data_IF_267519622117
#
_entry.id   IF_267519622117
#
_cell.length_a   1.000
_cell.length_b   1.000
_cell.length_c   1.000
_cell.angle_alpha   90.00
_cell.angle_beta   90.00
_cell.angle_gamma   90.00
#
_symmetry.space_group_name_H-M   'P 1'
#
loop_
_entity.id
_entity.type
_entity.pdbx_description
1 polymer ?
#
# COMPACT_ATOMS: atom_id res chain seq x y z
N UNK A 1 1.45 -17.56 3.44
CA UNK A 1 1.35 -16.46 2.89
C UNK A 1 0.69 -15.26 3.37
N UNK A 2 1.09 -14.19 4.09
CA UNK A 2 -0.31 -13.51 4.07
C UNK A 2 -0.18 -12.56 3.02
N UNK A 3 -1.30 -12.50 2.25
CA UNK A 3 -1.68 -11.61 1.38
C UNK A 3 -1.92 -10.31 1.93
N UNK A 4 -1.52 -9.49 1.73
CA UNK A 4 -2.23 -7.78 2.04
C UNK A 4 -3.04 -7.35 0.89
N UNK A 5 -4.35 -7.13 1.20
CA UNK A 5 -4.78 -6.36 0.21
C UNK A 5 -4.52 -4.92 0.03
N UNK A 6 -4.54 -3.83 -1.05
CA UNK A 6 -4.52 -2.42 -0.96
C UNK A 6 -4.98 -1.47 0.27
N UNK A 7 -6.45 -2.03 0.73
CA UNK A 7 -7.64 -1.70 1.90
C UNK A 7 -6.46 -2.15 2.83
N UNK A 8 -5.79 -2.58 3.02
CA UNK A 8 -4.96 -3.01 4.03
C UNK A 8 -3.96 -2.36 4.92
N UNK A 9 -3.19 -1.63 3.86
CA UNK A 9 -2.11 -0.19 3.56
C UNK A 9 -2.57 0.14 5.17
N UNK A 10 -1.65 0.13 6.03
CA UNK A 10 -1.76 1.01 6.83
C UNK A 10 -0.27 1.96 7.08
N UNK A 11 0.03 2.96 7.91
CA UNK A 11 1.37 3.13 8.51
C UNK A 11 1.97 2.07 9.25
N UNK A 12 3.59 2.13 9.13
CA UNK A 12 3.81 0.97 9.54
C UNK A 12 3.97 -0.05 8.97
N UNK A 13 2.79 -1.05 8.61
CA UNK A 13 2.37 -1.79 7.98
C UNK A 13 4.21 -2.33 7.34
N UNK A 14 4.65 -3.52 7.63
CA UNK A 14 5.50 -3.85 7.28
C UNK A 14 5.46 -5.34 5.99
N UNK A 15 6.30 -5.12 4.90
CA UNK A 15 5.91 -5.69 3.69
C UNK A 15 7.09 -6.20 3.19
N UNK A 16 7.19 -7.45 2.10
CA UNK A 16 8.20 -7.92 1.44
C UNK A 16 8.06 -7.11 0.38
N UNK A 17 8.82 -6.39 0.00
CA UNK A 17 9.17 -5.81 -1.62
C UNK A 17 10.52 -6.27 -2.51
N UNK A 18 10.50 -6.86 -3.42
CA UNK A 18 11.29 -7.73 -3.81
C UNK A 18 12.48 -8.89 -3.29
N UNK A 19 11.72 -8.94 -2.39
CA UNK A 19 12.94 -9.68 -0.94
C UNK A 19 13.06 -9.06 -0.25
N UNK A 20 13.53 -7.93 0.06
CA UNK A 20 13.62 -7.22 1.38
C UNK A 20 12.42 -6.48 2.13
N UNK A 21 12.48 -6.69 3.26
CA UNK A 21 11.40 -6.12 4.47
C UNK A 21 11.68 -4.60 4.30
N UNK A 22 10.47 -3.86 4.15
CA UNK A 22 10.16 -3.25 4.22
C UNK A 22 9.13 -2.33 4.77
N UNK A 23 9.04 -1.11 5.77
CA UNK A 23 7.62 -0.86 6.56
C UNK A 23 7.08 0.53 5.59
N UNK A 24 5.53 0.49 5.18
CA UNK A 24 5.50 1.63 4.41
C UNK A 24 5.32 2.58 5.64
N UNK A 25 5.39 4.15 5.09
CA UNK A 25 5.82 5.24 6.04
C UNK A 25 4.50 6.48 5.44
N UNK A 26 4.12 6.47 4.30
CA UNK A 26 2.78 6.53 4.01
C UNK A 26 1.69 6.30 3.46
N UNK A 27 0.61 5.90 3.62
CA UNK A 27 0.11 5.82 2.50
C UNK A 27 -1.36 6.48 2.41
N UNK A 28 -1.27 7.11 0.87
CA UNK A 28 -2.92 7.93 0.46
C UNK A 28 -3.52 6.98 -0.61
N UNK A 29 -4.79 7.12 -0.16
CA UNK A 29 -5.59 6.52 -1.27
C UNK A 29 -6.11 7.39 -2.31
N UNK A 30 -6.17 7.56 -3.30
CA UNK A 30 -6.46 8.67 -4.65
C UNK A 30 -7.41 8.19 -4.84
N UNK A 31 -8.34 8.99 -5.12
CA UNK A 31 -9.68 8.95 -6.39
C UNK A 31 -9.92 9.79 -7.03
N UNK A 32 -9.25 9.76 -8.38
CA UNK A 32 -9.20 10.50 -9.36
C UNK A 32 -10.83 10.81 -10.01
N UNK A 33 -10.89 11.85 -9.84
CA UNK A 33 -12.05 12.29 -10.86
C UNK A 33 -12.50 11.59 -11.95
N UNK A 34 -11.72 11.48 -12.85
CA UNK A 34 -11.51 10.46 -14.08
C UNK A 34 -10.32 9.43 -13.46
N UNK A 35 -10.72 8.10 -13.99
CA UNK A 35 -9.47 6.65 -13.59
C UNK A 35 -9.79 6.23 -12.57
N UNK A 36 -8.94 4.81 -12.75
CA UNK A 36 -9.50 3.80 -11.40
C UNK A 36 -8.85 5.06 -10.37
N UNK A 37 -9.21 4.12 -9.36
CA UNK A 37 -8.54 4.82 -7.90
C UNK A 37 -7.13 3.73 -7.56
N UNK A 38 -6.22 4.47 -6.91
CA UNK A 38 -5.14 3.94 -6.63
C UNK A 38 -4.47 4.47 -5.12
N UNK A 39 -3.71 3.54 -4.90
CA UNK A 39 -3.16 3.99 -3.08
C UNK A 39 -1.47 4.09 -3.40
N UNK A 40 -1.48 5.32 -3.31
CA UNK A 40 0.13 5.69 -2.98
C UNK A 40 1.13 5.00 -1.84
N UNK A 41 1.93 4.83 -1.97
CA UNK A 41 2.87 3.59 -0.58
C UNK A 41 3.97 4.56 -0.11
#
# INVERSE_FOLDING_TARGET
MANYSTNEFKNGLKVMLEGDPCSMVDVEFVKPGKGQAFTRV
#
